data_IF_606312984387
#
_entry.id   IF_606312984387
#
_cell.length_a   1.000
_cell.length_b   1.000
_cell.length_c   1.000
_cell.angle_alpha   90.00
_cell.angle_beta   90.00
_cell.angle_gamma   90.00
#
_symmetry.space_group_name_H-M   'P 1'
#
loop_
_entity.id
_entity.type
_entity.pdbx_description
1 polymer ?
#
# COMPACT_ATOMS: atom_id res chain seq x y z
N UNK A 1 8.26 -6.64 -15.71
CA UNK A 1 6.63 -6.64 -16.12
C UNK A 1 6.08 -6.28 -14.82
N UNK A 2 5.31 -4.88 -15.01
CA UNK A 2 4.89 -4.54 -13.55
C UNK A 2 3.55 -5.15 -13.07
N UNK A 3 3.24 -5.36 -12.05
CA UNK A 3 1.96 -6.22 -11.91
C UNK A 3 0.83 -5.00 -11.66
N UNK A 4 -0.23 -4.96 -12.58
CA UNK A 4 -1.78 -4.53 -12.32
C UNK A 4 -1.85 -4.22 -11.15
N UNK A 5 -2.64 -2.97 -11.24
CA UNK A 5 -3.26 -2.91 -9.74
C UNK A 5 -4.48 -3.18 -9.27
N UNK A 6 -5.45 -4.04 -8.35
CA UNK A 6 -6.82 -4.19 -8.36
C UNK A 6 -7.23 -3.93 -7.18
N UNK A 7 -8.13 -3.42 -6.94
CA UNK A 7 -8.84 -3.59 -6.11
C UNK A 7 -10.45 -3.41 -5.90
N UNK A 8 -11.20 -3.70 -4.03
CA UNK A 8 -12.70 -4.07 -4.24
C UNK A 8 -13.06 -2.39 -4.53
N UNK A 9 -13.84 -2.02 -5.64
CA UNK A 9 -14.55 -0.57 -5.51
C UNK A 9 -15.16 -0.13 -4.51
N UNK A 10 -16.12 -0.85 -3.77
CA UNK A 10 -16.94 -0.22 -2.48
C UNK A 10 -15.88 0.07 -1.23
N UNK A 11 -14.64 -0.40 -1.32
CA UNK A 11 -13.54 -0.26 -0.40
C UNK A 11 -12.03 0.90 -1.33
N UNK A 12 -12.39 1.16 -2.22
CA UNK A 12 -11.88 2.14 -2.79
C UNK A 12 -12.72 3.38 -2.80
N UNK A 13 -13.72 3.67 -2.74
CA UNK A 13 -14.65 4.74 -2.59
C UNK A 13 -14.88 5.19 -1.09
N UNK A 14 -14.72 4.23 -0.05
CA UNK A 14 -14.88 4.76 1.46
C UNK A 14 -13.43 5.44 1.44
N UNK A 15 -12.57 4.96 1.06
CA UNK A 15 -10.88 5.12 1.26
C UNK A 15 -10.76 6.44 0.16
N UNK A 16 -11.50 6.56 -0.60
CA UNK A 16 -11.17 7.97 -1.80
C UNK A 16 -12.14 9.18 -0.66
N UNK A 17 -13.18 8.68 -0.29
CA UNK A 17 -14.33 9.85 0.53
C UNK A 17 -13.68 10.31 2.25
N UNK A 18 -13.14 9.17 2.83
CA UNK A 18 -12.30 8.88 3.92
C UNK A 18 -11.18 10.07 4.32
N UNK A 19 -10.18 9.80 3.32
CA UNK A 19 -8.98 9.88 3.49
C UNK A 19 -8.43 10.61 2.37
N UNK A 20 -8.96 10.60 1.15
CA UNK A 20 -8.70 11.30 -0.12
C UNK A 20 -7.34 10.80 -0.65
N UNK A 21 -7.64 9.31 -0.60
CA UNK A 21 -6.54 8.47 -1.15
C UNK A 21 -7.13 7.34 -2.21
N UNK A 22 -6.71 7.44 -3.28
CA UNK A 22 -6.80 6.70 -4.29
C UNK A 22 -6.33 5.27 -4.50
N UNK A 23 -6.99 3.95 -4.60
CA UNK A 23 -6.22 3.20 -4.70
C UNK A 23 -5.41 2.75 -5.64
N UNK A 24 -5.72 3.44 -7.09
CA UNK A 24 -5.25 3.49 -8.01
C UNK A 24 -3.99 4.30 -8.12
N UNK A 25 -4.13 4.86 -6.79
CA UNK A 25 -2.24 5.68 -7.13
C UNK A 25 -1.45 4.48 -6.44
N UNK A 26 -2.11 3.86 -5.96
CA UNK A 26 -0.68 2.79 -5.40
C UNK A 26 0.37 2.56 -6.59
N UNK A 27 0.03 2.35 -7.90
CA UNK A 27 0.93 1.95 -8.77
C UNK A 27 2.10 3.47 -8.95
N UNK A 28 1.59 4.73 -8.45
CA UNK A 28 2.76 5.75 -8.62
C UNK A 28 3.54 5.25 -6.89
N UNK A 29 3.00 4.69 -5.94
CA UNK A 29 4.06 4.36 -4.77
C UNK A 29 4.75 3.27 -5.19
N UNK A 30 4.80 1.92 -6.07
CA UNK A 30 4.90 1.03 -6.60
C UNK A 30 6.56 1.46 -7.50
N UNK A 31 6.09 2.02 -8.53
CA UNK A 31 7.47 2.93 -9.67
C UNK A 31 8.05 3.52 -9.13
N UNK A 32 7.96 4.25 -7.51
CA UNK A 32 9.23 5.12 -6.77
C UNK A 32 9.68 4.24 -5.94
N UNK A 33 10.41 5.05 -4.83
CA UNK A 33 10.88 3.98 -3.86
C UNK A 33 9.95 4.21 -2.93
N UNK A 34 9.82 2.58 -2.48
CA UNK A 34 9.09 2.13 -1.47
C UNK A 34 9.96 0.49 -1.00
N UNK A 35 9.63 0.25 0.20
CA UNK A 35 9.77 -0.78 0.70
C UNK A 35 8.68 -1.96 0.94
N UNK A 36 8.86 -2.85 1.51
CA UNK A 36 8.02 -3.72 1.80
C UNK A 36 8.34 -5.38 2.47
N UNK A 37 7.35 -5.44 3.50
CA UNK A 37 7.46 -6.58 4.52
C UNK A 37 6.05 -7.54 4.50
N UNK A 38 6.12 -8.51 4.79
CA UNK A 38 5.31 -9.39 5.25
C UNK A 38 4.70 -9.04 6.16
N UNK A 39 3.02 -9.20 5.96
CA UNK A 39 2.20 -9.33 6.98
C UNK A 39 2.01 -10.09 7.70
N UNK A 40 2.43 -10.35 8.75
CA UNK A 40 2.70 -12.04 9.78
C UNK A 40 1.76 -11.37 10.75
N UNK A 41 1.04 -10.38 11.12
CA UNK A 41 0.13 -9.97 11.99
C UNK A 41 -1.23 -11.05 12.88
N UNK A 42 -1.44 -11.66 11.38
CA UNK A 42 -2.52 -12.74 11.68
C UNK A 42 -2.40 -13.70 10.60
N UNK A 43 -3.31 -15.24 10.42
CA UNK A 43 -2.82 -15.88 9.21
C UNK A 43 -4.56 -15.44 8.60
N UNK A 44 -4.21 -14.94 7.03
CA UNK A 44 -5.16 -14.42 6.48
C UNK A 44 -5.41 -15.68 5.53
N UNK A 45 -5.41 -16.79 5.73
CA UNK A 45 -5.38 -17.66 4.70
C UNK A 45 -4.61 -17.34 3.09
N UNK A 46 -3.65 -16.37 3.31
CA UNK A 46 -3.43 -15.82 1.14
C UNK A 46 -2.10 -15.07 2.01
N UNK A 47 -1.28 -14.73 1.17
CA UNK A 47 0.46 -14.10 1.23
C UNK A 47 -0.47 -12.61 1.70
N UNK A 48 0.09 -11.87 2.28
CA UNK A 48 -0.05 -10.34 2.43
C UNK A 48 1.41 -9.59 3.02
N UNK A 49 0.91 -8.23 2.32
CA UNK A 49 2.59 -7.17 2.14
C UNK A 49 2.01 -6.06 2.39
N UNK A 50 2.97 -5.43 3.05
CA UNK A 50 3.03 -4.14 4.03
C UNK A 50 3.56 -3.10 2.85
N UNK A 51 3.25 -2.35 2.40
CA UNK A 51 4.53 -1.22 1.30
C UNK A 51 4.18 -0.17 1.73
N UNK A 52 5.65 0.29 2.44
CA UNK A 52 5.25 2.12 2.39
C UNK A 52 6.17 2.54 1.32
N UNK A 53 5.71 4.16 0.72
CA UNK A 53 6.15 4.46 -0.06
C UNK A 53 5.72 6.16 -0.17
N UNK A 54 6.32 6.86 -1.54
CA UNK A 54 5.74 8.20 -1.03
C UNK A 54 5.15 8.18 -2.29
N UNK A 55 3.96 8.80 -2.23
CA UNK A 55 2.94 9.48 -2.94
C UNK A 55 2.65 10.73 -2.52
N UNK A 56 3.26 11.85 -4.09
CA UNK A 56 3.77 13.02 -4.07
C UNK A 56 4.90 13.27 -2.67
N UNK A 57 4.44 14.48 -1.94
CA UNK A 57 5.57 14.14 -0.64
C UNK A 57 5.50 13.67 0.40
N UNK A 58 4.20 12.93 0.51
CA UNK A 58 3.86 12.36 1.51
C UNK A 58 3.56 10.24 1.76
N UNK A 59 4.43 9.99 2.68
CA UNK A 59 4.38 9.09 2.74
C UNK A 59 3.11 7.86 3.30
N UNK A 60 2.87 6.65 2.32
CA UNK A 60 1.74 6.13 2.65
C UNK A 60 2.06 4.70 2.88
N UNK A 61 1.34 3.96 3.66
CA UNK A 61 1.64 2.31 4.23
C UNK A 61 -0.16 1.92 3.47
N UNK A 62 0.57 1.09 2.56
CA UNK A 62 -0.42 0.23 1.79
C UNK A 62 -0.35 -1.31 1.81
N UNK A 63 -1.70 -1.95 2.62
CA UNK A 63 -1.58 -3.55 2.78
C UNK A 63 -2.19 -4.14 1.31
N UNK A 64 -1.56 -5.26 0.48
CA UNK A 64 -1.92 -6.17 -0.49
C UNK A 64 -1.40 -7.33 -0.74
N UNK A 65 -2.57 -7.95 -1.49
CA UNK A 65 -1.98 -9.23 -1.59
C UNK A 65 -1.91 -9.82 -3.11
N UNK A 66 -0.98 -10.40 -3.67
CA UNK A 66 -0.61 -10.84 -5.12
C UNK A 66 -2.30 -11.76 -5.53
N UNK A 67 -2.94 -11.39 -6.72
CA UNK A 67 -4.03 -12.31 -6.76
C UNK A 67 -3.98 -12.30 -8.45
N UNK A 68 -4.18 -13.48 -9.24
CA UNK A 68 -4.07 -13.66 -10.26
C UNK A 68 -3.20 -12.73 -11.18
N UNK A 69 -1.54 -12.59 -11.04
CA UNK A 69 -0.75 -11.73 -11.54
C UNK A 69 -0.76 -10.00 -11.17
N UNK A 70 -1.51 -9.58 -10.15
CA UNK A 70 -2.05 -8.37 -9.68
C UNK A 70 -1.83 -7.87 -8.65
N UNK A 71 -1.38 -7.15 -8.28
CA UNK A 71 -1.24 -6.15 -6.68
C UNK A 71 -2.78 -6.24 -6.18
N UNK A 72 -3.54 -6.78 -5.30
CA UNK A 72 -4.76 -6.57 -4.85
C UNK A 72 -4.71 -5.67 -3.85
N UNK A 73 -5.18 -4.21 -3.85
CA UNK A 73 -4.81 -3.31 -2.99
C UNK A 73 -5.85 -3.95 -2.06
N UNK A 74 -5.40 -3.79 -0.47
CA UNK A 74 -6.25 -4.23 0.59
C UNK A 74 -6.97 -2.81 1.43
N UNK A 75 -5.99 -1.99 1.61
CA UNK A 75 -6.11 -1.00 2.29
C UNK A 75 -4.90 -0.17 2.00
N UNK A 76 -5.18 1.58 2.07
CA UNK A 76 -4.45 2.20 1.74
C UNK A 76 -4.39 3.64 2.89
N UNK A 77 -3.13 4.23 3.43
CA UNK A 77 -3.74 5.26 4.82
C UNK A 77 -2.10 6.08 4.66
N UNK A 78 -2.33 7.18 5.15
CA UNK A 78 -1.44 8.02 5.49
C UNK A 78 -0.31 7.47 6.53
N UNK A 79 0.81 7.40 6.03
CA UNK A 79 1.87 6.78 7.46
C UNK A 79 1.50 8.04 8.56
N UNK A 80 1.65 7.32 9.97
CA UNK A 80 2.20 8.57 10.99
C UNK A 80 3.68 9.21 11.26
N UNK A 81 3.89 9.89 12.12
CA UNK A 81 5.24 10.16 11.98
C UNK A 81 6.30 9.18 13.05
N UNK A 82 5.76 8.57 13.65
CA UNK A 82 6.76 7.37 14.05
C UNK A 82 7.13 6.49 13.23
N UNK A 83 6.21 6.19 12.27
CA UNK A 83 5.75 5.03 11.63
C UNK A 83 6.94 5.57 10.27
N UNK A 84 6.38 6.43 10.04
CA UNK A 84 7.22 7.11 8.45
C UNK A 84 8.95 7.08 8.86
N UNK A 85 9.54 7.04 10.29
CA UNK A 85 10.44 7.69 10.18
C UNK A 85 10.88 6.12 10.82
N UNK A 86 10.46 5.41 11.30
CA UNK A 86 10.80 3.62 11.30
C UNK A 86 11.30 3.04 9.67
N UNK A 87 10.43 3.58 8.81
CA UNK A 87 10.47 3.25 7.29
C UNK A 87 11.50 3.64 6.72
N UNK A 88 11.52 4.96 7.19
CA UNK A 88 13.02 5.70 6.76
C UNK A 88 14.28 4.71 6.64
N UNK A 89 14.59 4.30 7.62
CA UNK A 89 15.34 3.38 7.70
C UNK A 89 15.46 2.10 6.62
N UNK A 90 14.31 1.90 5.86
CA UNK A 90 14.21 1.13 4.91
C UNK A 90 14.79 1.50 3.49
N UNK A 91 14.14 2.66 3.14
CA UNK A 91 13.93 3.46 2.51
C UNK A 91 15.33 4.30 1.86
N UNK A 92 16.24 4.64 2.86
CA UNK A 92 17.44 5.40 2.67
C UNK A 92 17.16 6.76 3.06
#
# INVERSE_FOLDING_TARGET
MKMPITFDPAKHDITLRKRGLDFADAAKVFAGRHATISDVRRDYGEPRYITAGWLSERMVVLVWTPRDNARRIISMRYAHAKEEARWRKFLG
#
